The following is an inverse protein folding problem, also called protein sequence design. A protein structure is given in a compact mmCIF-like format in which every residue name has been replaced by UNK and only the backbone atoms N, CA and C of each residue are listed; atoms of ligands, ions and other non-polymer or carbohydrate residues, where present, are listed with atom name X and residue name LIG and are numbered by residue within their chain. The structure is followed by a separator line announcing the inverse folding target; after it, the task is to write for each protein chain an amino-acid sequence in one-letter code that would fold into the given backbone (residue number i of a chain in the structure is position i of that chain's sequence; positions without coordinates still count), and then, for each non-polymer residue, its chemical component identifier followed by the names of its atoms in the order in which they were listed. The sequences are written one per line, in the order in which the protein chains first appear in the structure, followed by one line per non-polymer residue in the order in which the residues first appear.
data_IF_385967540306
#
_entry.id   IF_385967540306
#
_cell.length_a   1.000
_cell.length_b   1.000
_cell.length_c   1.000
_cell.angle_alpha   90.00
_cell.angle_beta   90.00
_cell.angle_gamma   90.00
#
_symmetry.space_group_name_H-M   'P 1'
#
loop_
_entity.id
_entity.type
_entity.pdbx_description
1 polymer ?
#
# COMPACT_ATOMS: atom_id res chain seq x y z
N UNK A 1 12.13 -5.27 11.41
CA UNK A 1 11.24 -4.83 10.78
C UNK A 1 10.81 -3.09 11.02
N UNK A 2 11.50 -2.21 10.35
CA UNK A 2 11.38 -1.21 9.97
C UNK A 2 10.14 -0.74 9.54
N UNK A 3 8.82 -0.40 10.00
CA UNK A 3 7.20 -0.32 9.24
C UNK A 3 7.08 1.55 9.66
N UNK A 4 6.48 2.04 8.34
CA UNK A 4 6.53 3.15 8.43
C UNK A 4 5.58 3.61 9.66
N UNK A 5 5.62 4.86 10.23
CA UNK A 5 4.51 5.08 11.13
C UNK A 5 4.23 6.79 10.90
N UNK A 6 3.05 7.38 11.72
CA UNK A 6 2.37 8.13 11.08
C UNK A 6 1.86 8.37 12.37
N UNK A 7 2.17 9.98 13.40
CA UNK A 7 1.70 10.25 14.38
C UNK A 7 1.27 11.39 14.33
N UNK A 8 0.19 11.66 14.74
CA UNK A 8 -0.79 12.77 15.04
C UNK A 8 -1.23 13.59 16.24
N UNK A 9 -1.69 14.96 16.28
CA UNK A 9 -1.90 14.78 17.96
C UNK A 9 -3.56 14.83 17.63
N UNK A 10 -3.94 14.37 18.82
CA UNK A 10 -5.69 14.01 18.61
C UNK A 10 -5.77 15.10 19.38
N UNK A 11 -7.53 15.33 19.77
CA UNK A 11 -8.16 16.50 20.50
C UNK A 11 -7.60 17.15 22.08
N UNK A 12 -6.69 16.26 22.65
CA UNK A 12 -6.53 16.41 24.28
C UNK A 12 -5.13 16.73 24.06
N UNK A 13 -4.15 16.94 22.56
CA UNK A 13 -3.14 17.89 22.26
C UNK A 13 -1.77 16.55 22.49
N UNK A 14 -2.30 15.28 22.97
CA UNK A 14 -1.79 14.07 23.21
C UNK A 14 -1.18 13.55 21.52
N UNK A 15 0.44 12.87 21.31
CA UNK A 15 0.56 12.20 20.31
C UNK A 15 -0.04 10.84 19.93
N UNK A 16 -0.58 10.59 19.14
CA UNK A 16 -0.82 9.14 18.75
C UNK A 16 -0.37 8.75 17.89
N UNK A 17 -0.29 7.38 17.61
CA UNK A 17 0.09 6.40 16.48
C UNK A 17 -1.43 6.20 15.85
N UNK A 18 -0.94 6.24 14.02
CA UNK A 18 -1.78 6.14 13.25
C UNK A 18 -1.44 4.91 12.90
N UNK A 19 -2.58 4.19 13.19
CA UNK A 19 -3.00 2.63 13.03
C UNK A 19 -2.78 1.74 11.59
N UNK A 20 -2.99 3.46 10.72
CA UNK A 20 -3.09 2.59 9.52
C UNK A 20 -2.36 3.97 8.30
N UNK A 21 -1.13 3.94 8.81
CA UNK A 21 0.16 5.18 8.24
C UNK A 21 -0.11 5.34 6.64
N UNK A 22 -0.09 4.16 6.23
CA UNK A 22 0.35 3.78 4.58
C UNK A 22 -1.33 4.04 4.09
N UNK A 23 -1.16 5.18 3.16
CA UNK A 23 -2.79 5.25 2.50
C UNK A 23 -2.78 4.38 1.17
N UNK A 24 -1.83 4.09 0.57
CA UNK A 24 -1.53 3.32 -0.76
C UNK A 24 -2.09 1.43 -0.41
N UNK A 25 -1.95 1.18 1.50
CA UNK A 25 -1.72 -0.17 2.41
C UNK A 25 -3.31 -0.64 2.23
N UNK A 26 -4.11 -0.08 1.75
CA UNK A 26 -6.09 0.11 1.62
C UNK A 26 -6.06 -1.04 0.56
N UNK A 27 -7.32 -1.88 0.38
CA UNK A 27 -7.33 -2.73 -0.19
C UNK A 27 -5.90 -3.90 -0.54
N UNK A 28 -5.35 -4.47 0.21
CA UNK A 28 -4.07 -5.38 0.57
C UNK A 28 -3.04 -4.72 -0.33
N UNK A 29 -3.08 -3.45 -0.20
CA UNK A 29 -1.88 -2.62 -1.24
C UNK A 29 -2.29 -1.81 -2.83
N UNK A 30 -3.53 -2.51 -3.06
CA UNK A 30 -4.34 -2.07 -4.46
C UNK A 30 -4.84 -0.25 -4.19
N UNK A 31 -4.86 0.50 -2.67
CA UNK A 31 -5.23 1.57 -2.54
C UNK A 31 -4.69 2.69 -3.48
N UNK A 32 -3.42 2.24 -3.93
CA UNK A 32 -2.75 3.86 -4.51
C UNK A 32 -3.30 3.72 -6.32
N UNK A 33 -4.13 2.81 -6.55
CA UNK A 33 -4.61 2.91 -8.14
C UNK A 33 -5.68 3.82 -7.97
N UNK A 34 -6.34 4.27 -7.32
CA UNK A 34 -7.65 5.06 -6.70
C UNK A 34 -7.60 6.21 -6.55
N UNK A 35 -6.10 6.66 -6.15
CA UNK A 35 -5.76 8.41 -6.37
C UNK A 35 -4.32 8.25 -6.32
N UNK A 36 -4.03 9.67 -7.16
CA UNK A 36 -2.64 9.90 -7.13
C UNK A 36 -2.33 10.49 -5.83
N UNK A 37 -2.72 11.08 -5.12
CA UNK A 37 -2.69 12.00 -3.57
C UNK A 37 -2.46 10.64 -2.76
N UNK A 38 -2.72 9.16 -2.68
CA UNK A 38 -2.30 8.38 -2.00
C UNK A 38 -0.89 7.82 -1.79
N UNK A 39 -0.24 8.14 -3.37
CA UNK A 39 0.92 7.75 -3.59
C UNK A 39 1.93 8.51 -2.87
N UNK A 40 1.18 10.50 -3.66
CA UNK A 40 2.75 11.22 -3.27
C UNK A 40 2.45 11.61 -1.45
N UNK A 41 1.25 11.28 -1.23
CA UNK A 41 1.38 11.15 0.93
C UNK A 41 2.20 9.88 1.34
N UNK A 42 2.51 8.99 0.67
CA UNK A 42 2.91 7.56 1.26
C UNK A 42 4.48 8.10 0.58
N UNK A 43 4.60 9.06 0.06
CA UNK A 43 6.44 8.99 -1.18
C UNK A 43 6.65 10.45 0.02
N UNK A 44 6.45 11.30 0.37
CA UNK A 44 6.07 12.06 1.94
C UNK A 44 6.16 11.91 2.95
N UNK A 45 5.56 10.46 3.08
CA UNK A 45 5.48 9.89 4.18
C UNK A 45 7.28 8.65 4.62
N UNK A 46 7.18 8.54 3.73
CA UNK A 46 8.39 7.79 3.43
C UNK A 46 9.85 8.85 3.52
N UNK A 47 9.81 9.87 3.02
CA UNK A 47 10.83 10.76 3.09
C UNK A 47 10.65 10.84 4.24
N UNK A 48 9.99 11.68 5.06
CA UNK A 48 9.63 11.97 6.53
C UNK A 48 10.27 10.79 7.50
N UNK A 49 9.71 9.43 7.31
CA UNK A 49 9.66 8.27 8.04
C UNK A 49 11.76 8.04 8.21
N UNK A 50 12.32 8.07 7.27
CA UNK A 50 14.09 8.01 6.53
C UNK A 50 14.79 9.34 7.39
N UNK A 51 13.76 10.94 6.95
CA UNK A 51 14.82 11.52 7.98
C UNK A 51 15.00 11.45 9.65
N UNK A 52 13.53 11.25 10.13
CA UNK A 52 13.71 10.66 11.53
C UNK A 52 14.37 9.04 11.47
N UNK A 53 14.80 8.44 10.76
CA UNK A 53 15.21 6.99 10.85
C UNK A 53 16.81 7.21 11.28
N UNK A 54 17.54 8.27 10.02
CA UNK A 54 19.00 8.58 10.26
C UNK A 54 19.01 9.20 11.18
N UNK A 55 18.40 10.31 12.09
CA UNK A 55 18.59 11.30 12.83
C UNK A 55 18.71 10.17 14.36
N UNK A 56 18.00 9.18 14.28
CA UNK A 56 17.47 8.56 15.60
C UNK A 56 17.96 7.36 15.50
N UNK A 57 18.56 6.39 14.58
CA UNK A 57 18.63 4.78 14.62
C UNK A 57 20.52 4.91 14.62
N UNK A 58 21.02 5.61 13.85
CA UNK A 58 22.80 6.25 13.56
C UNK A 58 23.05 6.66 14.24
N UNK A 59 22.80 6.96 15.40
CA UNK A 59 23.70 8.15 16.72
C UNK A 59 24.53 7.33 17.37
N UNK A 60 25.47 8.43 17.73
CA UNK A 60 26.48 8.37 18.31
C UNK A 60 26.08 8.85 20.22
N UNK A 61 26.39 8.17 20.94
CA UNK A 61 25.52 8.48 22.32
C UNK A 61 26.76 9.31 23.08
N UNK A 62 25.84 10.71 23.92
CA UNK A 62 26.64 11.50 24.29
C UNK A 62 27.71 11.27 24.75
N UNK A 63 27.67 9.95 25.58
CA UNK A 63 28.81 10.23 26.44
C UNK A 63 30.06 9.50 25.71
N UNK A 64 30.27 8.99 24.84
CA UNK A 64 30.87 8.57 23.49
C UNK A 64 31.55 10.10 22.85
N UNK A 65 30.46 10.32 22.37
CA UNK A 65 30.87 11.75 21.72
C UNK A 65 31.91 12.43 22.02
N UNK A 66 31.69 12.96 23.52
CA UNK A 66 32.40 14.09 24.77
C UNK A 66 33.34 12.96 24.84
N UNK A 67 34.28 11.84 24.30
CA UNK A 67 35.69 11.37 24.41
C UNK A 67 36.23 11.58 23.01
N UNK A 68 35.53 11.90 21.79
CA UNK A 68 36.35 11.85 20.52
C UNK A 68 36.03 13.15 20.37
N UNK A 69 37.43 13.65 20.07
CA UNK A 69 37.77 14.85 19.39
C UNK A 69 37.32 15.65 18.77
N UNK A 70 36.41 15.22 17.83
CA UNK A 70 35.48 15.64 16.75
C UNK A 70 34.43 16.72 17.26
N UNK A 71 34.36 16.30 18.73
CA UNK A 71 32.97 16.34 19.48
C UNK A 71 33.84 18.23 20.68
N UNK A 72 35.04 17.94 20.69
CA UNK A 72 35.64 18.68 21.42
C UNK A 72 35.19 20.34 21.10
N UNK A 73 34.21 21.12 22.59
CA UNK A 73 34.03 22.24 22.53
C UNK A 73 32.74 22.09 21.96
N UNK A 74 31.88 21.28 21.84
CA UNK A 74 30.32 20.76 21.68
C UNK A 74 29.65 20.76 23.19
N UNK A 75 29.55 22.13 23.87
CA UNK A 75 28.29 22.10 24.73
C UNK A 75 27.11 22.41 25.12
N UNK A 76 26.17 22.45 25.66
CA UNK A 76 24.76 23.21 25.85
C UNK A 76 25.06 24.22 24.73
N UNK A 77 25.80 25.12 25.22
CA UNK A 77 25.61 26.56 24.22
C UNK A 77 25.92 26.95 23.01
N UNK A 78 26.64 25.76 22.76
CA UNK A 78 27.32 25.85 21.03
C UNK A 78 25.66 25.86 20.17
N UNK A 79 26.38 26.19 19.00
CA UNK A 79 25.27 26.62 18.33
C UNK A 79 24.93 25.15 17.69
N UNK A 80 26.39 23.97 17.16
CA UNK A 80 26.49 22.83 16.79
C UNK A 80 26.03 21.78 17.54
N UNK A 81 25.79 21.98 18.62
CA UNK A 81 24.88 20.95 20.10
C UNK A 81 23.68 21.58 19.68
N UNK A 82 23.12 22.61 19.54
CA UNK A 82 21.92 23.21 19.69
C UNK A 82 21.08 22.63 17.95
N UNK A 83 21.77 22.35 17.19
CA UNK A 83 21.35 22.27 15.66
C UNK A 83 21.34 20.50 15.73
N UNK A 84 22.31 19.91 16.07
CA UNK A 84 22.65 18.41 15.90
C UNK A 84 22.24 17.41 16.92
N UNK A 85 22.44 18.19 18.52
CA UNK A 85 21.69 17.50 19.28
C UNK A 85 20.24 16.47 19.02
N UNK A 86 20.10 15.19 19.27
CA UNK A 86 18.87 14.50 19.61
C UNK A 86 19.07 14.49 20.73
N UNK A 87 17.75 15.07 20.92
CA UNK A 87 17.13 14.20 22.55
C UNK A 87 16.49 12.67 22.77
N UNK A 88 15.71 12.71 21.56
CA UNK A 88 15.51 11.47 21.82
C UNK A 88 15.87 9.83 21.46
N UNK A 89 17.61 10.32 20.96
CA UNK A 89 19.17 9.22 20.90
C UNK A 89 19.61 9.80 22.53
N UNK A 90 19.54 10.96 23.12
CA UNK A 90 20.55 10.97 23.66
C UNK A 90 21.85 11.39 23.28
N UNK A 91 22.02 12.19 22.05
CA UNK A 91 23.40 11.87 20.72
C UNK A 91 23.19 12.73 19.82
N UNK A 92 23.86 12.34 19.04
CA UNK A 92 24.19 13.04 17.75
C UNK A 92 24.38 12.03 16.62
N UNK A 93 23.67 12.43 15.49
CA UNK A 93 23.56 11.69 14.44
C UNK A 93 24.55 11.37 13.75
N UNK A 94 25.33 10.15 13.18
CA UNK A 94 26.29 10.17 12.46
C UNK A 94 26.40 10.73 10.90
N UNK A 95 25.15 11.07 10.29
CA UNK A 95 24.90 11.13 9.11
C UNK A 95 24.25 12.46 9.21
N UNK A 96 24.74 13.57 9.53
CA UNK A 96 24.00 14.68 10.24
C UNK A 96 22.92 15.51 8.76
N UNK A 97 21.26 15.76 9.44
CA UNK A 97 20.71 15.67 8.44
C UNK A 97 20.67 17.63 8.75
N UNK A 98 21.54 18.02 7.83
CA UNK A 98 22.15 19.54 7.55
C UNK A 98 20.96 20.48 7.16
N UNK A 99 20.14 20.15 6.67
CA UNK A 99 18.89 20.63 6.30
C UNK A 99 17.51 20.86 7.58
N UNK A 100 17.46 20.04 8.29
CA UNK A 100 16.46 19.94 9.25
C UNK A 100 16.95 20.62 10.87
N UNK A 101 16.13 21.71 10.91
CA UNK A 101 16.07 22.46 12.26
C UNK A 101 15.03 21.89 13.71
N UNK A 102 15.99 22.03 14.50
CA UNK A 102 15.14 21.33 15.52
C UNK A 102 14.15 22.15 15.89
N UNK A 103 12.83 22.10 16.87
CA UNK A 103 11.91 23.10 17.07
C UNK A 103 12.59 24.41 18.48
N UNK A 104 12.57 25.64 17.90
CA UNK A 104 13.19 26.91 18.37
C UNK A 104 14.30 27.39 18.09
N UNK A 105 15.51 26.59 17.45
CA UNK A 105 15.99 26.74 16.60
C UNK A 105 16.10 27.95 15.45
N UNK A 106 16.62 28.66 15.23
CA UNK A 106 16.43 29.96 14.10
C UNK A 106 17.85 29.99 13.65
N UNK A 107 18.57 29.48 12.48
CA UNK A 107 19.54 29.82 11.89
C UNK A 107 19.66 31.48 11.82
N UNK A 108 20.87 31.87 11.95
CA UNK A 108 21.79 32.80 11.48
C UNK A 108 21.32 33.47 9.71
N UNK A 109 21.15 34.40 9.52
CA UNK A 109 20.39 34.76 8.34
C UNK A 109 21.33 34.28 6.89
N UNK A 110 22.42 33.19 7.47
CA UNK A 110 23.42 33.18 6.37
C UNK A 110 23.34 31.48 5.74
N UNK A 111 22.13 30.97 5.78
CA UNK A 111 22.01 29.15 5.80
C UNK A 111 22.10 29.19 4.13
N UNK A 112 22.72 28.92 3.15
CA UNK A 112 22.58 28.31 1.64
C UNK A 112 21.84 27.23 1.14
N UNK A 113 20.93 27.20 2.76
CA UNK A 113 19.76 25.81 2.23
C UNK A 113 18.77 26.64 3.36
N UNK A 114 17.88 26.30 2.15
CA UNK A 114 16.26 26.58 2.90
C UNK A 114 16.28 25.46 4.01
N UNK A 115 15.14 25.62 4.96
CA UNK A 115 14.89 24.77 6.52
C UNK A 115 14.05 23.55 5.78
N UNK A 116 14.34 22.87 5.78
CA UNK A 116 13.30 21.76 5.26
C UNK A 116 13.06 20.29 5.70
N UNK A 117 12.59 21.07 7.22
CA UNK A 117 11.64 20.51 8.19
C UNK A 117 10.80 19.76 7.20
N UNK A 118 9.94 18.06 6.71
CA UNK A 118 9.29 17.59 6.59
C UNK A 118 8.29 17.32 7.77
N UNK A 119 7.30 18.39 7.00
CA UNK A 119 6.19 17.85 7.70
C UNK A 119 5.30 16.54 8.02
N UNK A 120 4.43 16.54 8.70
CA UNK A 120 3.34 15.25 8.58
C UNK A 120 3.00 15.38 7.23
N UNK A 121 2.68 14.75 6.46
CA UNK A 121 1.74 14.73 5.05
C UNK A 121 0.53 14.64 5.85
N UNK A 122 -0.33 15.30 5.09
CA UNK A 122 -1.91 15.33 5.22
C UNK A 122 -2.33 14.08 4.29
N UNK A 123 -3.59 13.58 4.34
CA UNK A 123 -4.35 12.77 3.84
C UNK A 123 -5.14 13.26 2.94
N UNK A 124 -5.38 13.06 1.67
CA UNK A 124 -6.61 13.39 0.98
C UNK A 124 -7.47 12.65 0.16
N UNK A 125 -8.42 12.84 1.33
CA UNK A 125 -9.41 11.37 0.79
C UNK A 125 -10.39 11.18 -0.16
N UNK A 126 -10.74 10.42 -0.68
CA UNK A 126 -11.59 10.50 -1.50
C UNK A 126 -12.68 10.48 -1.77
N UNK A 127 -13.68 11.21 -2.27
CA UNK A 127 -15.07 11.21 -2.31
C UNK A 127 -15.96 10.22 -2.87
N UNK A 128 -16.93 10.06 -2.13
CA UNK A 128 -17.68 9.05 -2.25
C UNK A 128 -18.20 8.82 -3.31
N UNK A 129 -18.92 9.49 -4.35
CA UNK A 129 -19.31 9.51 -5.63
C UNK A 129 -18.48 9.40 -6.79
N UNK A 130 -17.22 8.90 -6.36
CA UNK A 130 -15.66 9.01 -7.40
C UNK A 130 -16.18 7.33 -7.63
N UNK A 131 -15.78 6.61 -5.85
CA UNK A 131 -15.91 5.35 -5.76
C UNK A 131 -16.96 4.50 -6.61
N UNK A 132 -18.30 5.19 -6.09
CA UNK A 132 -19.62 5.13 -7.27
C UNK A 132 -19.72 5.46 -8.56
N UNK A 133 -18.79 6.27 -9.12
CA UNK A 133 -19.01 6.18 -10.43
C UNK A 133 -17.72 4.84 -11.01
N UNK A 134 -17.49 4.41 -10.59
CA UNK A 134 -16.75 3.20 -10.83
C UNK A 134 -17.62 2.01 -11.47
N UNK A 135 -18.98 1.65 -10.46
CA UNK A 135 -19.98 1.24 -10.42
C UNK A 135 -20.02 0.11 -11.96
N UNK A 136 -19.98 1.05 -12.44
CA UNK A 136 -20.04 0.16 -14.38
C UNK A 136 -19.27 -0.44 -14.65
N UNK A 137 -18.14 0.00 -14.45
CA UNK A 137 -16.86 -0.56 -14.56
C UNK A 137 -16.49 -1.81 -14.31
N UNK A 138 -16.90 -1.63 -13.14
CA UNK A 138 -16.59 -3.06 -12.02
C UNK A 138 -17.32 -4.06 -12.59
N UNK A 139 -18.98 -4.00 -12.57
CA UNK A 139 -20.06 -4.30 -13.27
C UNK A 139 -19.68 -4.85 -14.49
N UNK A 140 -19.22 -4.34 -15.27
CA UNK A 140 -19.14 -4.87 -16.69
C UNK A 140 -17.50 -5.68 -16.65
N UNK A 141 -16.76 -5.43 -15.98
CA UNK A 141 -15.31 -6.53 -15.76
C UNK A 141 -15.73 -7.89 -15.50
N UNK A 142 -16.63 -7.65 -14.07
CA UNK A 142 -16.89 -8.66 -13.24
C UNK A 142 -18.29 -9.34 -14.23
N UNK A 143 -18.54 -8.98 -15.27
CA UNK A 143 -19.85 -9.73 -16.05
C UNK A 143 -18.79 -10.50 -17.11
N UNK A 144 -17.82 -9.66 -17.88
CA UNK A 144 -16.81 -10.21 -18.64
C UNK A 144 -16.07 -11.28 -17.97
N UNK A 145 -15.83 -11.35 -16.83
CA UNK A 145 -15.12 -12.35 -16.64
C UNK A 145 -15.80 -13.33 -15.65
N UNK A 146 -16.98 -13.41 -15.19
CA UNK A 146 -17.83 -14.81 -15.32
C UNK A 146 -18.86 -15.13 -16.66
N UNK A 147 -18.65 -14.28 -17.85
CA UNK A 147 -19.11 -14.48 -18.87
C UNK A 147 -17.53 -15.92 -19.44
N UNK A 148 -16.65 -15.34 -19.35
CA UNK A 148 -15.70 -16.37 -19.68
C UNK A 148 -15.16 -17.29 -18.47
N UNK A 149 -15.82 -17.37 -17.43
CA UNK A 149 -15.50 -18.35 -16.48
C UNK A 149 -16.00 -19.93 -16.49
N UNK A 150 -16.82 -19.78 -17.68
CA UNK A 150 -17.46 -21.01 -18.31
C UNK A 150 -16.56 -22.25 -18.55
N UNK A 151 -16.17 -23.28 -17.74
CA UNK A 151 -15.75 -24.25 -17.52
C UNK A 151 -15.90 -24.73 -19.25
N UNK A 152 -14.67 -24.56 -20.03
CA UNK A 152 -14.54 -25.12 -21.18
C UNK A 152 -14.92 -26.36 -21.58
N UNK A 153 -16.07 -26.57 -22.35
CA UNK A 153 -16.27 -27.83 -22.53
C UNK A 153 -15.07 -28.59 -23.09
N UNK A 154 -14.86 -29.49 -22.15
CA UNK A 154 -13.88 -31.26 -22.58
C UNK A 154 -14.48 -31.24 -24.46
N UNK A 155 -14.27 -30.16 -25.24
CA UNK A 155 -14.08 -30.07 -26.41
C UNK A 155 -12.83 -31.56 -26.51
N UNK A 156 -13.47 -32.76 -26.54
CA UNK A 156 -12.81 -34.08 -26.62
C UNK A 156 -11.73 -33.69 -27.34
N UNK A 157 -10.20 -33.68 -26.98
CA UNK A 157 -9.05 -33.28 -27.83
C UNK A 157 -9.18 -34.55 -29.27
N UNK A 158 -9.67 -33.80 -29.92
CA UNK A 158 -8.96 -35.00 -31.19
C UNK A 158 -7.42 -34.95 -30.86
N UNK A 159 -7.03 -35.65 -30.69
CA UNK A 159 -5.68 -36.16 -30.67
C UNK A 159 -5.48 -36.09 -31.93
N UNK A 160 -4.97 -34.35 -32.13
CA UNK A 160 -3.72 -34.33 -33.05
C UNK A 160 -2.63 -34.56 -32.70
N UNK A 161 -2.55 -35.74 -33.58
CA UNK A 161 -1.08 -36.75 -33.27
C UNK A 161 -0.09 -35.72 -33.38
N UNK A 162 0.82 -35.85 -32.49
CA UNK A 162 1.93 -34.89 -31.84
C UNK A 162 2.74 -34.55 -33.50
N UNK A 163 2.92 -33.32 -33.55
CA UNK A 163 4.34 -33.54 -34.65
C UNK A 163 5.00 -33.04 -33.52
N UNK A 164 6.38 -33.98 -34.04
CA UNK A 164 7.53 -34.35 -33.65
C UNK A 164 8.09 -33.08 -32.55
N UNK A 165 7.72 -33.17 -31.26
CA UNK A 165 7.86 -31.71 -30.30
C UNK A 165 9.69 -31.67 -30.59
N UNK A 166 10.22 -29.99 -30.86
CA UNK A 166 11.02 -29.84 -30.53
C UNK A 166 11.25 -29.40 -29.04
N UNK A 167 12.84 -29.89 -28.71
CA UNK A 167 12.84 -29.96 -26.90
C UNK A 167 12.42 -29.30 -25.90
N UNK A 168 12.16 -27.77 -26.71
CA UNK A 168 11.30 -26.63 -25.83
C UNK A 168 10.17 -27.00 -25.58
N UNK A 169 9.03 -27.34 -26.41
CA UNK A 169 7.62 -27.81 -26.00
C UNK A 169 7.53 -29.05 -25.03
N UNK A 170 8.11 -29.76 -25.42
CA UNK A 170 8.26 -30.97 -24.24
C UNK A 170 8.46 -30.28 -22.44
N UNK A 171 9.57 -29.60 -22.77
CA UNK A 171 10.24 -29.07 -21.63
C UNK A 171 9.39 -27.73 -20.93
N UNK A 172 8.67 -26.97 -21.92
CA UNK A 172 7.03 -26.06 -21.61
C UNK A 172 6.19 -27.18 -21.12
N UNK A 173 5.77 -27.71 -21.35
CA UNK A 173 4.38 -28.75 -20.58
C UNK A 173 4.81 -29.27 -19.63
N UNK A 174 6.15 -29.53 -19.16
CA UNK A 174 6.55 -29.70 -17.91
C UNK A 174 6.62 -29.04 -16.67
N UNK A 175 7.15 -27.93 -17.59
CA UNK A 175 7.06 -26.30 -16.72
C UNK A 175 5.24 -26.24 -16.36
N UNK A 176 4.55 -26.14 -16.99
CA UNK A 176 3.03 -26.24 -16.81
C UNK A 176 2.74 -26.67 -16.36
N UNK A 177 2.78 -28.53 -16.16
CA UNK A 177 2.32 -29.21 -15.31
C UNK A 177 2.84 -29.19 -13.73
N UNK A 178 4.10 -28.81 -13.47
CA UNK A 178 4.71 -28.97 -12.10
C UNK A 178 3.95 -27.46 -11.29
N UNK A 179 3.81 -26.82 -12.17
CA UNK A 179 2.45 -24.95 -12.03
C UNK A 179 1.52 -25.56 -11.81
N UNK A 180 0.81 -25.97 -12.02
CA UNK A 180 -0.07 -26.74 -11.99
C UNK A 180 -0.91 -27.76 -10.45
N UNK A 181 0.40 -28.52 -10.39
CA UNK A 181 0.34 -29.04 -9.23
C UNK A 181 0.58 -28.43 -8.03
N UNK A 182 1.35 -26.97 -7.63
CA UNK A 182 1.90 -26.39 -6.97
C UNK A 182 0.44 -25.38 -6.98
N UNK A 183 -0.22 -25.31 -7.66
CA UNK A 183 -1.60 -24.40 -7.68
C UNK A 183 -2.57 -24.76 -6.59
N UNK A 184 -2.62 -26.11 -6.81
CA UNK A 184 -3.72 -27.05 -6.36
C UNK A 184 -3.02 -27.36 -5.11
N UNK A 185 -2.23 -27.72 -4.57
CA UNK A 185 -1.74 -27.59 -3.11
C UNK A 185 -1.48 -26.40 -2.32
N UNK A 186 -1.35 -25.12 -3.09
CA UNK A 186 -1.50 -24.19 -2.18
C UNK A 186 -2.85 -23.00 -2.15
N UNK A 187 -3.06 -23.24 -3.46
CA UNK A 187 -4.69 -22.69 -3.18
C UNK A 187 -5.94 -23.71 -3.36
N UNK A 188 -6.36 -24.01 -2.11
CA UNK A 188 -7.75 -24.44 -1.90
C UNK A 188 -8.74 -23.67 -3.10
N UNK A 189 -9.31 -23.95 -3.87
CA UNK A 189 -10.07 -23.27 -4.94
C UNK A 189 -10.54 -21.62 -4.86
N UNK A 190 -10.10 -20.77 -4.95
CA UNK A 190 -10.20 -19.45 -4.50
C UNK A 190 -11.65 -19.37 -3.91
N UNK A 191 -11.74 -19.15 -2.67
CA UNK A 191 -13.49 -19.11 -2.04
C UNK A 191 -14.86 -18.36 -3.06
N UNK A 192 -13.66 -17.43 -4.17
CA UNK A 192 -15.40 -16.99 -5.09
C UNK A 192 -14.84 -18.28 -6.36
N UNK A 193 -14.02 -18.96 -6.52
CA UNK A 193 -14.15 -20.15 -8.12
C UNK A 193 -15.00 -21.00 -7.39
N UNK A 194 -14.44 -21.31 -5.98
CA UNK A 194 -15.12 -22.58 -5.10
C UNK A 194 -17.28 -21.92 -5.07
N UNK A 195 -17.10 -21.12 -4.80
CA UNK A 195 -18.57 -19.91 -4.66
C UNK A 195 -19.44 -19.93 -6.08
N UNK A 196 -18.45 -19.19 -6.69
CA UNK A 196 -18.99 -19.45 -8.44
C UNK A 196 -19.25 -21.07 -8.94
N UNK A 197 -18.08 -21.93 -9.12
CA UNK A 197 -18.69 -23.45 -9.27
C UNK A 197 -19.67 -24.10 -8.64
N UNK A 198 -19.78 -23.63 -7.06
CA UNK A 198 -21.23 -24.39 -6.66
C UNK A 198 -22.88 -23.74 -7.05
N UNK A 199 -22.52 -22.40 -7.45
CA UNK A 199 -23.65 -21.31 -7.67
C UNK A 199 -23.85 -21.85 -9.09
N UNK A 200 -22.72 -22.27 -10.06
CA UNK A 200 -22.92 -22.85 -11.64
C UNK A 200 -23.58 -24.25 -11.62
N UNK A 201 -22.58 -25.36 -10.71
CA UNK A 201 -23.53 -26.46 -10.61
C UNK A 201 -24.74 -26.69 -9.72
N UNK A 202 -25.48 -25.83 -8.88
CA UNK A 202 -26.38 -25.86 -8.99
C UNK A 202 -27.31 -25.11 -9.47
N UNK A 203 -26.84 -24.30 -10.74
CA UNK A 203 -27.91 -23.60 -11.64
C UNK A 203 -27.48 -24.53 -12.85
N UNK A 204 -27.01 -25.13 -12.90
CA UNK A 204 -26.45 -25.94 -14.62
C UNK A 204 -25.71 -24.95 -15.42
N UNK A 205 -25.37 -25.80 -16.36
CA UNK A 205 -24.64 -25.20 -17.38
C UNK A 205 -25.54 -24.36 -18.38
N UNK A 206 -26.69 -24.99 -18.71
CA UNK A 206 -27.39 -24.42 -19.58
C UNK A 206 -28.63 -23.50 -19.25
N UNK A 207 -28.33 -23.31 -17.94
CA UNK A 207 -28.72 -21.45 -17.32
C UNK A 207 -27.82 -21.06 -17.03
N UNK A 208 -26.24 -21.15 -17.70
CA UNK A 208 -25.20 -20.00 -17.37
C UNK A 208 -25.34 -18.86 -18.75
N UNK A 209 -26.46 -18.34 -19.08
CA UNK A 209 -26.43 -17.37 -20.11
C UNK A 209 -26.05 -15.69 -19.43
N UNK A 210 -26.38 -14.95 -20.75
CA UNK A 210 -25.96 -13.70 -20.53
C UNK A 210 -26.29 -12.86 -19.46
N UNK A 211 -27.57 -13.36 -18.78
CA UNK A 211 -29.19 -12.76 -17.86
C UNK A 211 -28.49 -13.59 -16.36
N UNK A 212 -27.93 -14.46 -16.16
CA UNK A 212 -27.49 -14.86 -15.04
C UNK A 212 -26.68 -14.68 -14.35
N UNK A 213 -25.25 -14.27 -15.42
CA UNK A 213 -23.76 -13.85 -15.12
C UNK A 213 -23.88 -12.13 -14.69
N UNK A 214 -25.11 -11.60 -15.70
CA UNK A 214 -25.35 -10.00 -14.95
C UNK A 214 -25.88 -9.72 -13.93
N UNK A 215 -27.07 -10.65 -13.82
CA UNK A 215 -27.73 -10.34 -12.16
C UNK A 215 -26.13 -10.96 -11.34
N UNK A 216 -25.81 -11.80 -11.44
CA UNK A 216 -24.58 -12.06 -10.46
C UNK A 216 -23.54 -11.01 -10.32
N UNK A 217 -23.27 -10.53 -11.20
CA UNK A 217 -22.32 -9.11 -11.66
C UNK A 217 -22.66 -8.48 -10.80
N UNK A 218 -24.16 -8.16 -11.17
CA UNK A 218 -24.86 -6.49 -10.34
C UNK A 218 -24.44 -6.81 -8.35
N UNK A 219 -24.88 -8.21 -8.08
CA UNK A 219 -24.87 -8.46 -6.77
C UNK A 219 -23.43 -8.21 -6.44
N UNK A 220 -22.39 -9.09 -6.70
CA UNK A 220 -20.84 -8.91 -7.03
C UNK A 220 -20.69 -7.96 -6.57
N UNK A 221 -20.94 -6.40 -7.36
CA UNK A 221 -20.84 -5.22 -7.39
C UNK A 221 -20.94 -4.39 -6.88
N UNK A 222 -22.21 -4.35 -5.64
CA UNK A 222 -22.64 -3.66 -4.56
C UNK A 222 -21.84 -4.71 -3.50
N UNK A 223 -21.86 -5.79 -3.74
CA UNK A 223 -20.61 -6.44 -2.11
C UNK A 223 -19.40 -5.48 -2.12
N UNK A 224 -18.83 -5.59 -3.59
CA UNK A 224 -17.03 -5.01 -3.66
C UNK A 224 -17.02 -3.60 -3.28
N UNK A 225 -18.06 -2.48 -4.02
CA UNK A 225 -17.93 -0.91 -3.81
C UNK A 225 -18.35 -0.96 -2.05
N UNK A 226 -19.12 -1.53 -1.69
CA UNK A 226 -19.43 -2.06 0.05
C UNK A 226 -18.11 -2.08 0.82
N UNK A 227 -17.42 -3.02 0.55
CA UNK A 227 -16.12 -3.26 0.76
C UNK A 227 -14.68 -2.28 0.36
N UNK A 228 -15.13 -1.42 -0.78
CA UNK A 228 -13.99 -0.26 -0.59
C UNK A 228 -14.54 0.58 -0.02
N UNK A 229 -15.81 1.35 0.04
CA UNK A 229 -15.60 2.18 1.02
C UNK A 229 -16.32 1.85 2.60
N UNK A 230 -16.33 0.64 3.22
CA UNK A 230 -16.26 0.25 4.04
C UNK A 230 -14.38 0.30 4.56
N UNK A 231 -13.42 -0.18 3.85
CA UNK A 231 -12.43 0.08 4.07
C UNK A 231 -11.98 1.42 3.95
N UNK A 232 -12.33 1.71 3.39
CA UNK A 232 -11.83 3.55 3.25
C UNK A 232 -12.49 4.22 4.42
N UNK A 233 -12.98 4.28 4.85
CA UNK A 233 -13.80 4.85 6.07
C UNK A 233 -13.52 4.55 7.12
N UNK A 234 -13.18 3.29 7.46
CA UNK A 234 -11.91 2.38 8.83
C UNK A 234 -10.85 3.28 8.85
N UNK A 235 -10.62 3.46 7.03
CA UNK A 235 -8.90 4.09 7.39
C UNK A 235 -8.77 5.12 7.15
N UNK A 236 -10.01 6.42 7.04
CA UNK A 236 -10.21 8.00 7.35
C UNK A 236 -9.51 7.97 5.55
N UNK A 237 -9.90 7.23 4.90
CA UNK A 237 -9.30 7.57 3.34
C UNK A 237 -10.86 8.22 2.78
N UNK A 238 -12.09 8.16 3.02
CA UNK A 238 -13.00 8.56 2.48
C UNK A 238 -14.04 9.61 3.03
N UNK A 239 -13.89 10.62 2.38
CA UNK A 239 -15.00 11.78 2.61
C UNK A 239 -16.22 11.64 2.26
N UNK A 240 -17.07 12.53 3.20
CA UNK A 240 -18.59 11.82 3.46
C UNK A 240 -19.36 12.95 2.78
N UNK A 241 -18.53 14.44 2.31
CA UNK A 241 -18.63 15.44 1.45
C UNK A 241 -19.22 15.56 -0.01
N UNK A 242 -20.68 15.63 0.47
CA UNK A 242 -20.75 17.15 -1.21
C UNK A 242 -20.45 18.47 -0.95
N UNK A 243 -19.24 18.56 -1.60
CA UNK A 243 -18.93 19.53 -1.95
C UNK A 243 -20.15 19.89 -2.84
N UNK A 244 -20.72 21.16 -1.98
CA UNK A 244 -21.95 22.12 -3.00
C UNK A 244 -21.18 22.94 -3.99
#
# INVERSE_FOLDING_TARGET
MIFPSRRFKNEKGEMEKDPYPISCGSLDGFGGFFSRDFREHDFQLGRKNCQSFLRNYFGIPIDRARQMSVFEGWNEEDPRHKRFFSPEVNGYPIVPDITYYPEGYQPDEASDYEAYTLSTPNRHPVEAEEIFALKDKIHHRLKTVLLNLSPKPEEGEEKKSPAPASPEAAQQQKINAEVDALMERHFKQSTLQAFISEVVADLGKKLWNSVLADKVAAYLTKTVIRAILSEFKTRGLLSDSKKK
#
